data_IF_362187675768
#
_entry.id   IF_362187675768
#
_cell.length_a   1.000
_cell.length_b   1.000
_cell.length_c   1.000
_cell.angle_alpha   90.00
_cell.angle_beta   90.00
_cell.angle_gamma   90.00
#
_symmetry.space_group_name_H-M   'P 1'
#
loop_
_entity.id
_entity.type
_entity.pdbx_description
1 polymer ?
#
# COMPACT_ATOMS: atom_id res chain seq x y z
N UNK A 1 21.39 -10.01 -21.00
CA UNK A 1 20.11 -10.06 -20.37
C UNK A 1 18.93 -10.13 -20.97
N UNK A 2 18.41 -11.12 -20.67
CA UNK A 2 16.66 -11.23 -20.99
C UNK A 2 16.00 -10.93 -19.95
N UNK A 3 15.21 -9.50 -19.92
CA UNK A 3 14.40 -9.53 -19.08
C UNK A 3 13.15 -10.10 -19.05
N UNK A 4 12.99 -11.53 -18.09
CA UNK A 4 12.11 -12.19 -17.99
C UNK A 4 11.58 -11.48 -16.82
N UNK A 5 10.19 -11.26 -16.51
CA UNK A 5 9.53 -11.15 -15.44
C UNK A 5 9.80 -11.88 -14.15
N UNK A 6 10.47 -13.48 -14.31
CA UNK A 6 10.80 -14.58 -13.29
C UNK A 6 11.95 -13.22 -12.82
N UNK A 7 13.06 -13.38 -13.42
CA UNK A 7 13.76 -12.20 -12.72
C UNK A 7 13.72 -11.01 -12.24
N UNK A 8 12.90 -10.37 -12.93
CA UNK A 8 12.23 -8.83 -11.70
C UNK A 8 11.47 -9.26 -10.36
N UNK A 9 10.87 -9.91 -10.45
CA UNK A 9 10.09 -10.63 -9.11
C UNK A 9 11.46 -10.95 -8.23
N UNK A 10 12.21 -11.79 -8.63
CA UNK A 10 13.00 -12.15 -7.78
C UNK A 10 14.34 -11.30 -7.55
N UNK A 11 14.28 -10.29 -8.05
CA UNK A 11 15.27 -8.97 -7.87
C UNK A 11 14.34 -8.16 -6.55
N UNK A 12 12.86 -7.79 -6.84
CA UNK A 12 12.38 -7.26 -5.83
C UNK A 12 12.13 -7.90 -4.93
N UNK A 13 12.32 -9.18 -4.77
CA UNK A 13 12.40 -9.70 -3.18
C UNK A 13 13.34 -9.93 -2.91
N UNK A 14 14.59 -9.83 -3.66
CA UNK A 14 15.75 -9.73 -2.92
C UNK A 14 15.89 -8.63 -2.56
N UNK A 15 15.59 -7.37 -3.01
CA UNK A 15 15.99 -5.98 -2.53
C UNK A 15 15.09 -5.81 -1.46
N UNK A 16 14.76 -6.70 -0.73
CA UNK A 16 13.37 -5.95 0.48
C UNK A 16 12.10 -5.42 0.15
N UNK A 17 12.19 -5.36 -1.16
CA UNK A 17 10.39 -4.29 -1.47
C UNK A 17 8.93 -4.95 -0.56
N UNK A 18 9.43 -6.56 -1.24
CA UNK A 18 8.25 -7.02 -0.10
C UNK A 18 7.85 -6.94 1.10
N UNK A 19 9.05 -6.59 1.71
CA UNK A 19 8.71 -6.78 3.34
C UNK A 19 8.40 -5.49 3.49
N UNK A 20 8.56 -4.20 2.69
CA UNK A 20 7.83 -2.48 2.77
C UNK A 20 6.50 -2.52 1.82
N UNK A 21 6.58 -2.88 1.06
CA UNK A 21 5.45 -3.12 -0.49
C UNK A 21 4.28 -3.60 0.63
N UNK A 22 4.24 -4.99 0.72
CA UNK A 22 2.91 -5.79 1.38
C UNK A 22 2.10 -5.19 2.43
N UNK A 23 3.32 -4.85 4.01
CA UNK A 23 2.20 -4.32 4.73
C UNK A 23 1.61 -3.10 4.56
N UNK A 24 2.32 -2.16 3.78
CA UNK A 24 1.86 -1.02 3.33
C UNK A 24 0.66 -1.35 2.45
N UNK A 25 0.29 -1.90 1.85
CA UNK A 25 -0.89 -1.70 0.84
C UNK A 25 -1.78 -2.95 1.71
N UNK A 26 -1.32 -3.63 2.95
CA UNK A 26 -2.44 -4.15 3.24
C UNK A 26 -2.77 -3.04 4.32
N UNK A 27 -2.25 -2.68 5.06
CA UNK A 27 -2.78 -1.07 5.74
C UNK A 27 -3.99 0.11 4.90
N UNK A 28 -3.03 0.54 3.50
CA UNK A 28 -3.39 0.77 2.86
C UNK A 28 -5.06 0.39 2.46
N UNK A 29 -5.04 -0.81 1.97
CA UNK A 29 -6.55 -1.20 1.85
C UNK A 29 -7.28 -1.32 2.75
N UNK A 30 -7.14 -1.84 4.43
CA UNK A 30 -8.16 -1.96 5.32
C UNK A 30 -8.47 -0.36 5.53
N UNK A 31 -7.38 0.54 5.33
CA UNK A 31 -8.12 2.00 5.94
C UNK A 31 -9.02 2.44 4.67
N UNK A 32 -8.96 2.17 3.38
CA UNK A 32 -9.78 2.66 2.27
C UNK A 32 -10.72 1.94 2.56
N UNK A 33 -10.70 0.85 2.93
CA UNK A 33 -12.39 0.07 3.07
C UNK A 33 -13.03 1.09 4.28
N UNK A 34 -12.50 0.76 5.41
CA UNK A 34 -13.08 1.82 6.36
C UNK A 34 -13.87 2.67 6.22
N UNK A 35 -13.22 3.71 5.45
CA UNK A 35 -13.47 4.74 5.37
C UNK A 35 -14.15 5.09 4.32
N UNK A 36 -14.32 4.43 3.45
CA UNK A 36 -15.57 4.11 2.62
C UNK A 36 -16.79 3.30 2.96
N UNK A 37 -16.30 2.26 3.77
CA UNK A 37 -18.18 1.60 4.49
C UNK A 37 -18.47 2.63 5.66
N UNK A 38 -17.85 3.17 6.10
CA UNK A 38 -18.27 4.26 6.97
C UNK A 38 -18.85 5.77 7.03
N UNK A 39 -18.39 6.23 5.59
CA UNK A 39 -18.73 7.71 5.35
C UNK A 39 -18.61 8.78 5.95
N UNK A 40 -17.17 8.57 7.18
CA UNK A 40 -16.89 9.59 8.33
C UNK A 40 -16.58 10.69 8.01
N UNK A 41 -15.92 10.67 6.60
CA UNK A 41 -15.07 12.14 5.60
C UNK A 41 -16.20 12.09 4.80
N UNK A 42 -17.48 11.99 4.48
CA UNK A 42 -18.44 12.10 3.28
C UNK A 42 -18.11 11.16 2.32
N UNK A 43 -18.82 11.72 1.14
CA UNK A 43 -18.60 10.98 -0.12
C UNK A 43 -17.40 11.29 -1.35
N UNK A 44 -16.51 12.13 -0.33
CA UNK A 44 -15.16 12.50 -1.22
C UNK A 44 -14.57 11.25 -1.13
N UNK A 45 -14.56 10.49 -2.33
CA UNK A 45 -13.69 9.52 -3.10
C UNK A 45 -12.03 9.41 -2.47
N UNK A 46 -11.50 10.64 -3.49
CA UNK A 46 -10.28 11.53 -3.22
C UNK A 46 -9.90 11.47 -1.91
N UNK A 47 -10.29 11.91 -0.96
CA UNK A 47 -10.12 12.10 0.31
C UNK A 47 -9.95 10.63 1.04
N UNK A 48 -10.51 10.00 0.50
CA UNK A 48 -10.32 8.59 1.32
C UNK A 48 -9.39 8.05 0.75
N UNK A 49 -8.72 8.47 -0.45
CA UNK A 49 -7.94 7.62 -0.52
C UNK A 49 -6.27 8.18 -0.22
N UNK A 50 -6.55 9.51 -0.35
CA UNK A 50 -5.09 10.44 0.48
C UNK A 50 -4.90 9.86 1.75
N UNK A 51 -6.06 9.80 2.50
CA UNK A 51 -5.95 9.45 4.24
C UNK A 51 -5.47 7.87 3.88
N UNK A 52 -5.70 7.70 3.63
CA UNK A 52 -5.55 5.52 3.47
C UNK A 52 -4.13 5.68 2.91
N UNK A 53 -3.62 6.60 1.91
CA UNK A 53 -2.21 6.36 1.39
C UNK A 53 -1.26 6.64 3.08
N UNK A 54 -1.64 7.65 3.35
CA UNK A 54 -1.03 9.12 4.33
C UNK A 54 -0.61 7.85 5.15
N UNK A 55 -1.88 7.00 5.59
CA UNK A 55 -1.74 6.43 7.42
C UNK A 55 -1.20 4.93 6.92
N UNK A 56 -1.14 4.35 5.43
CA UNK A 56 -0.86 2.97 4.96
C UNK A 56 0.97 3.36 4.78
N UNK A 57 1.64 4.53 4.59
CA UNK A 57 2.67 5.49 4.80
C UNK A 57 3.43 4.97 5.74
N UNK A 58 2.79 5.71 6.89
CA UNK A 58 3.22 5.63 8.35
C UNK A 58 3.15 4.62 9.50
N UNK A 59 2.47 3.86 8.81
CA UNK A 59 2.39 2.51 9.34
C UNK A 59 3.89 1.69 9.12
N UNK A 60 4.63 1.98 7.81
CA UNK A 60 5.76 1.18 7.23
C UNK A 60 7.13 1.81 8.10
N UNK A 61 6.60 3.50 7.80
CA UNK A 61 7.77 4.13 8.50
C UNK A 61 8.50 3.87 9.46
N UNK A 62 8.59 3.06 10.25
CA UNK A 62 8.98 3.05 11.23
C UNK A 62 9.81 1.17 11.62
N UNK A 63 10.69 1.07 10.47
CA UNK A 63 12.01 0.12 10.33
C UNK A 63 13.13 0.55 10.68
#
# INVERSE_FOLDING_TARGET
>A
MVFDIGTVIAQWQTAGIYDFLLPFLLIFAIVLGILRSTSIIGGNRGLHIIIALVIGLMAVSYN
#
